data_IF_872799449803
#
_entry.id   IF_872799449803
#
_cell.length_a   1.000
_cell.length_b   1.000
_cell.length_c   1.000
_cell.angle_alpha   90.00
_cell.angle_beta   90.00
_cell.angle_gamma   90.00
#
_symmetry.space_group_name_H-M   'P 1'
#
loop_
_entity.id
_entity.type
_entity.pdbx_description
1 polymer ?
#
# COMPACT_ATOMS: atom_id res chain seq x y z
N UNK A 1 -10.64 -15.21 4.39
CA UNK A 1 -10.65 -13.80 5.07
C UNK A 1 -9.84 -13.80 6.21
N UNK A 2 -9.27 -13.03 6.88
CA UNK A 2 -8.90 -12.58 8.26
C UNK A 2 -9.17 -11.18 8.71
N UNK A 3 -9.52 -11.13 9.94
CA UNK A 3 -9.96 -9.91 10.44
C UNK A 3 -9.77 -9.97 12.00
N UNK A 4 -8.36 -8.84 11.96
CA UNK A 4 -8.31 -8.44 13.47
C UNK A 4 -8.47 -6.88 14.00
N UNK A 5 -9.36 -6.94 15.16
CA UNK A 5 -10.33 -5.55 15.22
C UNK A 5 -9.97 -4.96 16.77
N UNK A 6 -10.19 -3.80 17.12
CA UNK A 6 -9.94 -2.98 18.20
C UNK A 6 -11.25 -2.54 18.44
N UNK A 7 -11.60 -3.47 19.52
CA UNK A 7 -13.47 -3.27 20.10
C UNK A 7 -13.68 -2.62 21.65
N UNK A 8 -12.39 -2.28 22.28
CA UNK A 8 -12.06 -2.37 23.58
C UNK A 8 -11.13 -0.60 23.63
N UNK A 9 -11.39 -0.06 24.72
CA UNK A 9 -11.04 1.62 24.93
C UNK A 9 -9.29 0.98 25.37
N UNK A 10 -8.50 1.91 25.18
CA UNK A 10 -7.14 1.54 25.28
C UNK A 10 -6.31 0.21 25.24
N UNK A 11 -6.51 -0.42 24.32
CA UNK A 11 -5.62 -1.58 24.45
C UNK A 11 -4.90 -1.54 23.71
N UNK A 12 -4.21 -2.78 24.08
CA UNK A 12 -3.16 -3.05 23.25
C UNK A 12 -3.23 -4.68 22.32
N UNK A 13 -2.94 -4.85 20.81
CA UNK A 13 -2.93 -5.90 20.21
C UNK A 13 -1.15 -6.28 19.66
N UNK A 14 -0.96 -7.52 19.66
CA UNK A 14 0.32 -7.69 19.21
C UNK A 14 0.20 -9.70 18.63
N UNK A 15 -0.70 -9.08 17.34
CA UNK A 15 -0.49 -10.10 16.99
C UNK A 15 0.39 -11.09 15.96
N UNK A 16 0.86 -12.14 15.58
CA UNK A 16 1.58 -12.68 15.30
C UNK A 16 1.22 -14.24 14.06
N UNK A 17 1.28 -13.83 12.77
CA UNK A 17 1.27 -14.07 11.50
C UNK A 17 2.00 -14.94 10.75
N UNK A 18 1.46 -16.50 10.85
CA UNK A 18 2.51 -17.16 9.84
C UNK A 18 1.59 -17.59 8.81
N UNK A 19 2.04 -17.34 7.39
CA UNK A 19 0.89 -18.10 6.77
C UNK A 19 1.77 -18.90 5.51
N UNK A 20 1.86 -19.87 4.83
CA UNK A 20 2.45 -20.69 4.16
C UNK A 20 1.79 -21.05 3.44
N UNK A 21 1.96 -20.75 1.90
CA UNK A 21 0.92 -21.31 0.75
C UNK A 21 2.64 -22.60 0.25
N UNK A 22 1.67 -23.55 0.64
CA UNK A 22 2.33 -24.94 -0.37
C UNK A 22 2.45 -24.68 -1.76
N UNK A 23 3.58 -25.71 -2.29
CA UNK A 23 3.91 -25.82 -3.43
C UNK A 23 3.00 -25.93 -4.71
N UNK A 24 2.87 -25.34 -5.96
CA UNK A 24 2.13 -25.62 -7.15
C UNK A 24 0.87 -24.81 -6.65
N UNK A 25 0.47 -24.24 -5.08
CA UNK A 25 -0.50 -23.75 -4.69
C UNK A 25 -0.85 -22.37 -5.31
N UNK A 26 -2.65 -22.07 -5.35
CA UNK A 26 -2.87 -20.74 -5.84
C UNK A 26 -4.09 -20.54 -4.81
N UNK A 27 -3.51 -18.88 -4.11
CA UNK A 27 -4.02 -19.02 -3.10
C UNK A 27 -4.75 -17.34 -2.99
N UNK A 28 -5.86 -17.03 -2.37
CA UNK A 28 -6.52 -15.43 -2.26
C UNK A 28 -6.45 -15.50 -0.72
N UNK A 29 -5.78 -14.21 0.11
CA UNK A 29 -5.87 -14.09 1.06
C UNK A 29 -6.55 -12.79 1.43
N UNK A 30 -7.36 -12.27 2.47
CA UNK A 30 -7.78 -11.05 2.33
C UNK A 30 -8.21 -10.95 3.64
N UNK A 31 -6.95 -10.24 4.22
CA UNK A 31 -6.86 -9.65 5.71
C UNK A 31 -7.11 -8.25 6.00
N UNK A 32 -7.81 -7.73 6.91
CA UNK A 32 -8.55 -6.60 7.55
C UNK A 32 -7.88 -6.24 8.98
N UNK A 33 -7.35 -5.15 9.20
CA UNK A 33 -7.11 -4.49 10.04
C UNK A 33 -8.07 -3.04 10.58
N UNK A 34 -8.65 -3.00 11.87
CA UNK A 34 -9.72 -1.90 11.83
C UNK A 34 -9.75 -1.76 13.55
N UNK A 35 -10.62 -0.61 13.24
CA UNK A 35 -11.29 -0.12 14.69
C UNK A 35 -12.71 -0.07 14.97
N UNK A 36 -13.25 -0.50 15.58
CA UNK A 36 -14.90 -1.20 15.81
C UNK A 36 -16.03 -0.16 15.94
N UNK A 37 -15.01 1.12 16.98
CA UNK A 37 -15.70 2.09 17.85
C UNK A 37 -14.87 2.97 17.72
N UNK A 38 -15.33 3.93 17.58
CA UNK A 38 -14.83 5.66 17.48
C UNK A 38 -14.02 5.85 19.26
N UNK A 39 -13.00 6.42 18.96
CA UNK A 39 -12.57 6.99 20.34
C UNK A 39 -12.05 5.81 21.62
N UNK A 40 -11.43 4.94 20.59
CA UNK A 40 -10.72 3.78 21.27
C UNK A 40 -9.29 4.19 21.71
N UNK A 41 -8.25 4.83 21.23
CA UNK A 41 -7.14 5.16 21.59
C UNK A 41 -6.19 3.75 21.84
N UNK A 42 -6.74 2.95 20.93
CA UNK A 42 -5.55 1.47 21.08
C UNK A 42 -4.66 1.65 20.01
N UNK A 43 -3.49 0.67 20.11
CA UNK A 43 -2.44 0.17 19.72
C UNK A 43 -2.35 -0.68 19.11
N UNK A 44 -2.10 -0.90 18.22
CA UNK A 44 -2.22 -2.05 16.81
C UNK A 44 -0.35 -2.31 16.34
N UNK A 45 0.22 -3.46 16.89
CA UNK A 45 1.18 -4.23 16.71
C UNK A 45 1.05 -5.23 15.62
N UNK A 46 1.42 -5.04 14.34
CA UNK A 46 1.09 -6.35 13.69
C UNK A 46 2.63 -7.41 12.86
N UNK A 47 2.36 -7.90 13.39
CA UNK A 47 3.71 -8.84 12.58
C UNK A 47 3.13 -9.96 11.89
N UNK A 48 3.32 -9.97 10.48
CA UNK A 48 3.15 -11.11 9.45
C UNK A 48 3.96 -11.72 8.78
N UNK A 49 4.86 -12.91 8.46
CA UNK A 49 5.29 -13.38 7.68
C UNK A 49 4.71 -14.33 7.24
N UNK A 50 4.78 -14.20 5.28
CA UNK A 50 4.36 -14.91 4.69
C UNK A 50 5.37 -15.90 3.34
N UNK A 51 5.07 -17.20 3.33
CA UNK A 51 6.09 -17.76 2.79
C UNK A 51 5.12 -18.95 1.53
N UNK A 52 5.65 -18.16 0.40
CA UNK A 52 5.23 -19.20 -0.74
C UNK A 52 6.17 -19.83 -1.14
N UNK A 53 5.81 -21.62 -1.03
CA UNK A 53 6.45 -22.20 -1.91
C UNK A 53 6.88 -22.09 -3.26
N UNK A 54 7.51 -23.38 -3.80
CA UNK A 54 8.04 -23.23 -5.37
C UNK A 54 6.52 -23.36 -6.30
N UNK A 55 6.67 -22.70 -7.24
CA UNK A 55 5.72 -21.86 -8.53
C UNK A 55 4.38 -21.76 -7.50
N UNK A 56 4.28 -21.57 -6.33
CA UNK A 56 2.74 -20.80 -5.62
C UNK A 56 2.98 -20.37 -6.37
N UNK A 57 1.30 -19.58 -5.98
CA UNK A 57 0.84 -17.89 -6.45
C UNK A 57 -0.63 -17.46 -5.54
N UNK A 58 0.48 -16.16 -5.04
CA UNK A 58 -0.89 -15.50 -4.05
C UNK A 58 -1.03 -14.59 -4.47
N UNK A 59 -2.61 -13.87 -4.17
CA UNK A 59 -3.35 -13.05 -4.20
C UNK A 59 -3.67 -12.31 -2.60
N UNK A 60 -3.14 -11.52 -2.26
CA UNK A 60 -2.75 -11.25 -1.12
C UNK A 60 -3.33 -9.56 -1.21
N UNK A 61 -4.83 -9.14 -0.36
CA UNK A 61 -5.30 -7.99 -0.29
C UNK A 61 -5.42 -7.42 1.55
N UNK A 62 -4.95 -6.48 1.64
CA UNK A 62 -4.66 -6.00 3.28
C UNK A 62 -4.95 -5.06 3.26
N UNK A 63 -6.22 -4.66 4.16
CA UNK A 63 -6.46 -3.59 4.26
C UNK A 63 -6.32 -2.86 5.47
N UNK A 64 -6.42 -1.72 6.20
CA UNK A 64 -6.97 -0.76 7.00
C UNK A 64 -7.10 0.07 7.15
N UNK A 65 -8.27 0.34 8.73
CA UNK A 65 -8.76 0.88 8.74
C UNK A 65 -9.07 1.78 10.68
N UNK A 66 -8.74 2.64 10.82
CA UNK A 66 -8.38 3.11 12.02
C UNK A 66 -8.98 3.89 12.06
N UNK A 67 -8.95 4.80 13.25
CA UNK A 67 -9.36 5.76 14.14
C UNK A 67 -8.11 6.73 14.53
N UNK A 68 -8.63 7.78 14.43
CA UNK A 68 -7.63 9.52 14.40
C UNK A 68 -7.09 8.97 15.59
N UNK A 69 -7.25 8.44 16.55
CA UNK A 69 -6.05 8.36 17.71
C UNK A 69 -5.95 7.22 18.39
N UNK A 70 -5.97 6.20 17.41
CA UNK A 70 -5.29 4.82 17.27
C UNK A 70 -3.30 5.21 16.97
N UNK A 71 -2.80 4.36 17.31
CA UNK A 71 -0.99 3.92 16.96
C UNK A 71 -0.66 2.77 16.13
N UNK A 72 -0.17 2.54 15.32
CA UNK A 72 -0.36 1.47 14.21
C UNK A 72 1.59 1.12 13.73
N UNK A 73 1.78 -0.12 14.02
CA UNK A 73 2.58 -0.53 13.64
C UNK A 73 2.83 -1.97 13.05
N UNK A 74 2.79 -2.02 11.47
CA UNK A 74 2.79 -3.09 10.80
C UNK A 74 4.12 -3.48 9.97
N UNK A 75 4.47 -4.97 10.25
CA UNK A 75 5.78 -5.43 9.83
C UNK A 75 4.68 -7.00 8.99
N UNK A 76 5.60 -7.02 7.97
CA UNK A 76 4.99 -7.92 6.79
C UNK A 76 6.20 -7.89 5.74
N UNK A 77 6.24 -9.56 5.54
CA UNK A 77 7.61 -10.39 5.41
C UNK A 77 7.18 -11.01 4.29
N UNK A 78 7.52 -11.23 3.12
CA UNK A 78 7.15 -12.02 1.95
C UNK A 78 8.37 -13.01 1.64
N UNK A 79 8.41 -14.45 1.47
CA UNK A 79 9.69 -14.71 1.29
C UNK A 79 8.97 -16.12 -0.07
N UNK A 80 9.32 -15.83 -0.96
CA UNK A 80 9.31 -16.51 -2.72
C UNK A 80 10.31 -17.34 -2.85
N UNK A 81 9.73 -18.47 -2.71
CA UNK A 81 10.58 -19.64 -3.31
C UNK A 81 10.24 -19.36 -4.88
N UNK A 82 11.53 -20.16 -5.35
CA UNK A 82 11.66 -20.80 -7.12
C UNK A 82 10.07 -20.65 -7.69
N UNK A 83 10.13 -19.76 -8.48
CA UNK A 83 9.19 -19.64 -9.72
C UNK A 83 7.56 -19.13 -9.07
N UNK A 84 8.12 -18.70 -7.24
CA UNK A 84 6.34 -18.35 -6.76
C UNK A 84 6.28 -17.09 -7.30
N UNK A 85 5.29 -16.11 -7.22
CA UNK A 85 4.11 -15.39 -7.77
C UNK A 85 3.39 -14.83 -6.61
N UNK A 86 3.74 -13.61 -6.53
CA UNK A 86 2.69 -12.53 -5.21
C UNK A 86 2.16 -11.80 -6.36
N UNK A 87 1.06 -11.44 -5.75
CA UNK A 87 -0.06 -10.04 -6.06
C UNK A 87 -0.07 -9.72 -4.77
N UNK A 88 0.50 -8.37 -4.24
CA UNK A 88 0.08 -7.49 -2.99
C UNK A 88 -0.03 -6.08 -3.18
N UNK A 89 -1.67 -6.00 -2.82
CA UNK A 89 -2.26 -4.75 -2.69
C UNK A 89 -2.35 -4.53 -0.74
N UNK A 90 -1.91 -3.44 -0.52
CA UNK A 90 -2.12 -2.75 0.99
C UNK A 90 -3.27 -1.18 0.23
N UNK A 91 -3.59 -1.44 1.49
CA UNK A 91 -4.43 -0.19 1.25
C UNK A 91 -4.91 0.39 3.17
N UNK A 92 -4.49 1.32 3.27
CA UNK A 92 -5.25 1.86 3.97
C UNK A 92 -5.43 3.86 4.31
N UNK A 93 -7.29 3.51 4.17
CA UNK A 93 -8.04 5.12 3.81
C UNK A 93 -8.14 5.82 4.79
N UNK A 94 -8.05 5.26 6.10
CA UNK A 94 -7.88 5.93 7.18
C UNK A 94 -7.29 5.88 8.14
N UNK A 95 -6.26 6.79 8.34
CA UNK A 95 -5.19 6.29 8.76
C UNK A 95 -5.05 6.50 10.12
N UNK A 96 -4.47 5.94 11.30
CA UNK A 96 -4.53 6.08 12.67
C UNK A 96 -3.43 7.44 12.89
N UNK A 97 -3.52 7.95 13.85
CA UNK A 97 -2.48 9.30 14.22
C UNK A 97 -1.31 9.29 14.13
N UNK A 98 -0.84 7.93 14.31
CA UNK A 98 0.52 7.38 13.79
C UNK A 98 0.41 6.11 13.23
N UNK A 99 0.94 6.19 12.17
CA UNK A 99 0.89 4.64 11.33
C UNK A 99 2.34 4.58 10.73
N UNK A 100 3.05 3.18 11.29
CA UNK A 100 4.49 2.78 11.08
C UNK A 100 4.27 1.59 9.83
N UNK A 101 4.67 1.22 8.53
CA UNK A 101 4.54 0.01 8.15
C UNK A 101 5.82 -0.24 7.57
N UNK A 102 6.06 -1.80 7.58
CA UNK A 102 7.14 -2.35 7.02
C UNK A 102 7.37 -3.35 6.50
N UNK A 103 7.49 -3.19 5.26
CA UNK A 103 7.50 -4.62 4.08
C UNK A 103 8.68 -4.46 3.45
N UNK A 104 8.71 -5.97 4.11
CA UNK A 104 10.15 -6.91 3.25
C UNK A 104 9.69 -8.05 2.27
N UNK A 105 10.35 -8.29 0.85
CA UNK A 105 9.54 -9.10 -0.28
C UNK A 105 11.24 -9.53 -0.83
N UNK A 106 11.63 -10.69 -0.25
CA UNK A 106 12.51 -11.98 -0.83
C UNK A 106 12.10 -12.57 -1.71
N UNK A 107 12.48 -12.39 -3.11
CA UNK A 107 12.35 -13.39 -4.09
C UNK A 107 13.67 -13.95 -4.39
N UNK A 108 13.65 -15.21 -4.32
CA UNK A 108 14.73 -16.43 -5.32
C UNK A 108 14.13 -16.63 -7.01
N UNK A 109 14.61 -17.26 -7.64
CA UNK A 109 15.19 -17.36 -9.04
C UNK A 109 13.96 -17.86 -9.21
N UNK A 110 13.47 -17.20 -10.56
CA UNK A 110 12.51 -16.76 -11.67
C UNK A 110 10.94 -16.31 -10.88
N UNK A 111 11.19 -15.65 -10.10
CA UNK A 111 10.06 -15.15 -8.72
C UNK A 111 8.96 -13.65 -9.51
N UNK A 112 8.33 -13.68 -9.31
CA UNK A 112 7.76 -12.70 -10.14
C UNK A 112 6.76 -11.61 -8.68
N UNK A 113 6.72 -10.59 -8.43
CA UNK A 113 5.94 -10.02 -7.64
C UNK A 113 5.24 -8.50 -7.24
N UNK A 114 4.24 -8.10 -7.98
CA UNK A 114 3.34 -6.69 -8.12
C UNK A 114 2.82 -6.37 -6.23
N UNK A 115 3.37 -5.02 -6.37
CA UNK A 115 3.32 -4.89 -4.98
C UNK A 115 3.19 -3.49 -5.01
N UNK A 116 1.60 -3.35 -4.60
CA UNK A 116 0.58 -1.58 -4.23
C UNK A 116 0.45 -1.46 -2.99
N UNK A 117 0.84 -0.02 -2.71
CA UNK A 117 0.50 0.69 -1.80
C UNK A 117 -0.24 1.26 -1.97
N UNK A 118 -1.59 1.92 -0.95
CA UNK A 118 -2.33 2.83 -1.19
C UNK A 118 -3.00 3.87 0.12
N UNK A 119 -2.59 4.87 -0.10
CA UNK A 119 -2.53 5.64 1.72
C UNK A 119 -3.34 6.80 1.34
N UNK A 120 -4.53 7.01 2.13
CA UNK A 120 -4.87 8.21 2.35
C UNK A 120 -5.09 8.36 3.90
N UNK A 121 -4.17 9.71 3.90
CA UNK A 121 -3.65 10.53 5.34
C UNK A 121 -4.67 11.25 5.43
N UNK A 122 -5.33 11.77 6.90
CA UNK A 122 -5.89 13.17 6.99
C UNK A 122 -5.90 12.74 8.95
N UNK A 123 -4.84 13.84 9.36
CA UNK A 123 -4.27 14.68 10.67
C UNK A 123 -3.73 13.44 10.93
N UNK A 124 -2.78 12.60 10.39
CA UNK A 124 -1.88 11.70 10.64
C UNK A 124 -0.60 11.40 9.88
N UNK A 125 0.35 11.02 10.69
CA UNK A 125 1.98 10.83 10.38
C UNK A 125 2.00 9.44 9.94
N UNK A 126 2.58 9.56 8.82
CA UNK A 126 3.00 8.15 7.89
C UNK A 126 4.12 8.17 7.47
N UNK A 127 4.57 6.68 8.11
CA UNK A 127 5.83 6.69 7.66
C UNK A 127 6.05 4.79 7.37
N UNK A 128 6.53 4.92 6.04
CA UNK A 128 6.62 3.56 5.18
C UNK A 128 8.04 3.28 5.10
N UNK A 129 8.48 1.77 5.17
CA UNK A 129 9.48 0.96 4.27
C UNK A 129 9.28 0.26 4.05
N UNK A 130 9.32 0.28 2.36
CA UNK A 130 9.26 -1.01 1.98
C UNK A 130 10.29 -1.35 1.21
N UNK A 131 11.02 -2.65 1.32
CA UNK A 131 12.25 -3.25 0.87
C UNK A 131 12.05 -4.47 0.25
N UNK A 132 12.21 -4.58 -1.50
CA UNK A 132 12.27 -5.75 -2.46
C UNK A 132 13.49 -6.17 -2.73
N UNK A 133 13.82 -7.10 -2.50
CA UNK A 133 15.36 -7.94 -2.83
C UNK A 133 15.15 -9.04 -4.10
N UNK A 134 15.83 -8.84 -4.82
CA UNK A 134 15.85 -9.66 -6.11
C UNK A 134 17.30 -10.51 -6.24
N UNK A 135 16.79 -11.42 -5.26
CA UNK A 135 17.97 -12.46 -4.59
C UNK A 135 18.20 -13.98 -5.91
N UNK A 136 17.32 -13.87 -6.47
CA UNK A 136 17.69 -15.28 -7.76
C UNK A 136 17.37 -14.59 -8.91
N UNK A 137 18.38 -15.40 -9.70
CA UNK A 137 18.18 -14.90 -11.55
C UNK A 137 16.55 -14.90 -12.01
N UNK A 138 16.70 -14.19 -12.83
CA UNK A 138 14.93 -14.10 -13.22
C UNK A 138 14.26 -13.65 -12.68
N UNK A 139 14.41 -12.88 -11.32
CA UNK A 139 13.85 -12.20 -10.12
C UNK A 139 12.85 -11.00 -10.96
N UNK A 140 11.67 -10.99 -11.07
CA UNK A 140 11.42 -9.71 -11.19
C UNK A 140 10.60 -8.99 -10.09
N UNK A 141 10.49 -7.52 -10.27
CA UNK A 141 9.06 -7.24 -9.40
C UNK A 141 9.06 -5.83 -9.54
N UNK A 142 7.52 -5.30 -9.30
CA UNK A 142 7.14 -4.03 -9.08
C UNK A 142 6.53 -3.21 -7.76
N UNK A 143 6.99 -2.38 -7.71
CA UNK A 143 6.88 -1.51 -6.54
C UNK A 143 6.00 -0.52 -6.59
N UNK A 144 4.46 -0.11 -6.17
CA UNK A 144 3.69 0.75 -6.70
C UNK A 144 3.25 1.73 -5.38
N UNK A 145 3.79 3.18 -5.10
CA UNK A 145 3.05 3.69 -4.42
C UNK A 145 2.33 4.94 -4.14
N UNK A 146 0.81 4.93 -3.99
CA UNK A 146 0.51 5.79 -4.24
C UNK A 146 -0.28 6.77 -2.63
N UNK A 147 0.28 7.92 -2.41
CA UNK A 147 -0.24 9.03 -1.67
C UNK A 147 -0.85 9.60 -1.71
N UNK A 148 -2.47 9.84 -0.68
CA UNK A 148 -2.83 11.37 -0.80
C UNK A 148 -3.01 12.08 0.38
N UNK A 149 -2.28 13.29 1.00
CA UNK A 149 -2.01 14.18 2.30
C UNK A 149 -2.88 14.90 2.07
N UNK A 150 -3.71 15.31 3.39
CA UNK A 150 -4.87 16.33 3.44
C UNK A 150 -4.76 16.45 4.90
N UNK A 151 -5.67 17.53 5.29
CA UNK A 151 -6.12 17.85 6.56
C UNK A 151 -4.61 17.74 7.53
N UNK A 152 -3.52 18.34 7.59
CA UNK A 152 -2.26 18.44 8.18
C UNK A 152 -1.65 17.49 8.56
N UNK A 153 -1.65 16.65 7.33
CA UNK A 153 -0.74 15.28 7.41
C UNK A 153 0.04 14.95 7.09
N UNK A 154 1.06 14.46 7.51
CA UNK A 154 2.50 13.89 7.03
C UNK A 154 3.09 12.26 6.26
N UNK A 155 3.01 12.26 5.38
CA UNK A 155 3.54 10.76 4.85
C UNK A 155 5.04 10.68 4.12
N UNK A 156 6.50 10.16 4.90
CA UNK A 156 6.96 9.53 4.49
C UNK A 156 7.17 8.32 3.95
N UNK A 157 7.62 8.10 2.56
CA UNK A 157 7.64 6.61 2.11
C UNK A 157 9.12 6.74 1.98
N UNK A 158 9.89 5.16 2.60
CA UNK A 158 11.18 4.70 1.94
C UNK A 158 10.64 3.64 1.16
N UNK A 159 11.14 3.43 -0.20
CA UNK A 159 10.96 2.62 -0.81
C UNK A 159 12.81 2.16 -1.76
N UNK A 160 12.92 0.94 -1.60
CA UNK A 160 14.11 0.16 -1.47
C UNK A 160 13.94 -0.93 -2.42
N UNK A 161 14.46 -0.86 -3.94
CA UNK A 161 15.13 -1.64 -4.09
C UNK A 161 16.29 -2.58 -4.25
N UNK A 162 16.81 -4.09 -4.43
CA UNK A 162 17.92 -3.97 -4.46
C UNK A 162 18.06 -5.35 -5.36
N UNK A 163 18.76 -5.85 -6.13
CA UNK A 163 19.12 -6.58 -7.29
C UNK A 163 20.42 -7.12 -6.82
N UNK A 164 20.58 -8.38 -5.83
CA UNK A 164 21.70 -9.56 -5.78
C UNK A 164 22.20 -10.48 -6.78
N UNK A 165 20.94 -10.16 -8.27
CA UNK A 165 21.12 -11.09 -8.86
C UNK A 165 20.45 -10.56 -10.45
N UNK A 166 20.64 -11.06 -11.32
CA UNK A 166 20.26 -10.98 -12.97
C UNK A 166 18.65 -10.70 -12.63
N UNK A 167 18.13 -9.81 -12.53
CA UNK A 167 16.72 -9.25 -12.68
C UNK A 167 16.44 -8.00 -12.86
N UNK A 168 14.82 -7.84 -12.81
CA UNK A 168 14.32 -6.51 -13.59
C UNK A 168 13.17 -5.84 -11.98
N UNK A 169 13.61 -4.71 -12.36
CA UNK A 169 13.28 -4.24 -11.14
C UNK A 169 12.14 -2.94 -10.86
N UNK A 170 11.20 -2.53 -10.93
CA UNK A 170 11.01 -0.97 -10.99
C UNK A 170 9.94 -1.04 -9.63
N UNK A 171 10.02 1.08 -9.59
CA UNK A 171 9.39 1.40 -8.09
C UNK A 171 8.64 2.90 -8.82
N UNK A 172 7.61 2.42 -8.49
CA UNK A 172 6.73 4.08 -9.23
C UNK A 172 5.98 4.62 -7.85
N UNK A 173 6.56 6.02 -7.56
CA UNK A 173 5.90 6.63 -6.23
C UNK A 173 5.61 7.97 -6.45
N UNK A 174 4.08 7.36 -6.65
CA UNK A 174 2.85 8.94 -6.41
C UNK A 174 2.52 9.65 -5.22
N UNK A 175 2.40 11.01 -5.23
CA UNK A 175 1.88 11.97 -4.14
C UNK A 175 0.76 12.77 -4.56
N UNK A 176 -0.29 12.48 -3.70
CA UNK A 176 -0.92 13.96 -3.80
C UNK A 176 -1.22 14.85 -3.27
N UNK A 177 -1.13 16.23 -2.87
CA UNK A 177 -1.19 16.75 -1.79
C UNK A 177 -2.26 17.76 -2.20
N UNK A 178 -2.97 17.73 -0.97
CA UNK A 178 -4.07 18.00 -1.04
C UNK A 178 -4.41 19.45 -0.32
N UNK A 179 -3.46 19.73 1.05
CA UNK A 179 -3.95 20.77 1.73
C UNK A 179 -2.79 21.13 2.38
N UNK A 180 -2.53 22.75 2.51
CA UNK A 180 -1.17 23.61 2.55
C UNK A 180 -0.36 23.07 3.94
N UNK A 181 -1.07 22.53 4.46
CA UNK A 181 -0.11 22.15 6.19
C UNK A 181 0.14 20.74 6.06
N UNK A 182 -0.29 19.63 4.77
CA UNK A 182 0.10 18.81 5.13
C UNK A 182 1.75 18.60 4.08
N UNK A 183 2.18 17.27 4.21
CA UNK A 183 3.34 17.04 3.10
C UNK A 183 3.60 15.33 3.10
N UNK A 184 4.36 15.48 1.87
CA UNK A 184 4.86 13.85 1.18
C UNK A 184 6.17 13.75 0.69
N UNK A 185 6.80 12.94 1.69
CA UNK A 185 8.04 13.17 1.28
C UNK A 185 8.07 11.12 0.71
N UNK A 186 9.38 11.11 -0.51
CA UNK A 186 9.66 10.07 -1.44
C UNK A 186 11.43 9.83 -0.78
N UNK A 187 11.52 8.64 -0.44
CA UNK A 187 13.45 8.32 -0.07
C UNK A 187 13.43 6.90 -0.74
N UNK A 188 13.53 7.27 -2.18
CA UNK A 188 13.62 6.20 -3.00
C UNK A 188 14.99 5.65 -3.04
N UNK A 189 15.69 3.97 -2.65
CA UNK A 189 16.62 3.87 -2.79
C UNK A 189 16.77 2.50 -3.63
N UNK A 190 17.36 2.66 -5.10
CA UNK A 190 17.87 1.28 -6.10
C UNK A 190 19.77 1.05 -5.86
N UNK A 191 19.42 -0.15 -5.44
CA UNK A 191 20.97 -0.93 -5.29
C UNK A 191 20.68 -2.10 -6.16
N UNK A 192 21.46 -1.30 -7.30
CA UNK A 192 22.42 -2.57 -8.31
C UNK A 192 23.56 -3.09 -7.74
N UNK A 193 23.37 -4.61 -7.69
CA UNK A 193 24.86 -5.72 -7.10
C UNK A 193 25.23 -6.79 -8.65
N UNK A 194 24.27 -6.50 -9.57
CA UNK A 194 24.68 -7.43 -10.53
C UNK A 194 24.49 -7.07 -12.18
N UNK A 195 25.87 -6.79 -12.80
CA UNK A 195 25.88 -5.84 -14.09
C UNK A 195 24.47 -6.25 -15.27
N UNK A 196 24.25 -7.47 -14.82
CA UNK A 196 23.05 -7.94 -15.47
C UNK A 196 21.53 -7.67 -15.19
N UNK A 197 21.42 -7.00 -14.44
CA UNK A 197 20.54 -6.68 -13.38
C UNK A 197 20.02 -4.96 -14.39
N UNK A 198 18.49 -4.87 -13.90
CA UNK A 198 17.78 -3.38 -14.30
C UNK A 198 17.08 -3.20 -13.34
N UNK A 199 17.21 -2.12 -12.51
CA UNK A 199 16.50 -1.55 -11.47
C UNK A 199 16.21 0.13 -12.44
N UNK A 200 14.58 0.04 -12.26
CA UNK A 200 14.26 1.42 -12.35
C UNK A 200 13.18 2.18 -11.45
N UNK A 201 13.31 3.56 -11.41
CA UNK A 201 12.99 4.31 -10.18
C UNK A 201 11.65 5.78 -11.09
N UNK A 202 10.49 5.83 -10.65
CA UNK A 202 10.09 6.85 -10.94
C UNK A 202 8.93 7.49 -9.48
N UNK A 203 9.19 9.15 -9.52
CA UNK A 203 8.70 9.66 -8.55
C UNK A 203 7.98 10.51 -8.97
N UNK A 204 6.78 10.97 -8.60
CA UNK A 204 5.83 12.16 -8.76
C UNK A 204 4.93 12.96 -7.37
N UNK A 205 5.53 14.07 -6.86
CA UNK A 205 4.59 14.38 -6.05
C UNK A 205 3.95 16.18 -6.13
N UNK A 206 2.59 16.20 -6.33
CA UNK A 206 2.31 17.52 -6.77
C UNK A 206 0.83 17.53 -6.22
N UNK A 207 0.03 18.59 -6.65
CA UNK A 207 -1.11 19.13 -6.48
C UNK A 207 -2.33 18.53 -7.58
N UNK A 208 -3.05 18.52 -7.13
CA UNK A 208 -4.62 18.61 -8.02
C UNK A 208 -4.28 19.39 -9.25
N UNK A 209 -4.47 18.39 -10.44
CA UNK A 209 -4.64 19.09 -11.83
C UNK A 209 -5.89 20.57 -11.40
N UNK A 210 -5.54 21.46 -12.44
CA UNK A 210 -6.58 21.95 -11.77
C UNK A 210 -7.61 22.28 -12.97
N UNK A 211 -7.27 22.20 -14.35
CA UNK A 211 -7.68 21.55 -15.30
C UNK A 211 -8.74 20.48 -15.12
N UNK A 212 -8.30 19.11 -15.03
CA UNK A 212 -9.44 17.96 -14.49
C UNK A 212 -10.08 18.62 -13.44
N UNK A 213 -9.74 19.27 -12.23
CA UNK A 213 -10.77 20.10 -11.26
C UNK A 213 -11.48 21.25 -12.00
N UNK A 214 -11.21 21.49 -12.88
CA UNK A 214 -12.46 22.94 -13.45
C UNK A 214 -13.33 22.07 -14.43
N UNK A 215 -12.67 20.52 -15.34
CA UNK A 215 -13.50 19.95 -16.01
C UNK A 215 -14.57 19.37 -15.10
N UNK A 216 -14.29 18.61 -14.61
CA UNK A 216 -15.37 17.88 -13.23
C UNK A 216 -16.32 18.91 -13.06
N UNK A 217 -15.56 19.98 -12.43
CA UNK A 217 -16.59 21.25 -12.34
C UNK A 217 -17.33 21.79 -12.89
N UNK A 218 -17.41 21.87 -14.47
CA UNK A 218 -18.10 22.25 -15.20
C UNK A 218 -18.86 20.88 -15.88
N UNK A 219 -19.33 20.01 -15.40
CA UNK A 219 -19.28 18.78 -15.50
C UNK A 219 -21.02 18.76 -14.47
N UNK A 220 -20.90 19.80 -13.60
CA UNK A 220 -21.70 20.04 -12.49
C UNK A 220 -21.29 19.46 -11.46
N UNK A 221 -19.88 18.77 -11.33
CA UNK A 221 -19.67 17.75 -9.55
C UNK A 221 -19.11 20.00 -8.99
N UNK A 222 -19.82 19.87 -7.47
CA UNK A 222 -18.83 20.45 -6.55
C UNK A 222 -17.75 20.26 -6.72
N UNK A 223 -16.71 21.00 -6.01
CA UNK A 223 -15.44 21.10 -5.70
C UNK A 223 -14.80 19.70 -4.78
N UNK A 224 -15.91 19.44 -4.02
CA UNK A 224 -15.38 18.31 -2.69
C UNK A 224 -15.53 16.73 -3.91
N UNK A 225 -16.48 16.98 -4.67
CA UNK A 225 -17.02 16.11 -5.64
C UNK A 225 -16.64 15.36 -6.79
N UNK A 226 -15.88 16.74 -7.07
CA UNK A 226 -14.31 16.42 -8.16
C UNK A 226 -13.60 16.18 -7.21
N UNK A 227 -13.26 16.75 -6.20
CA UNK A 227 -11.60 16.20 -5.44
C UNK A 227 -12.09 14.50 -5.20
N UNK A 228 -13.08 14.58 -4.69
CA UNK A 228 -13.17 12.75 -4.49
C UNK A 228 -12.88 12.12 -5.52
N UNK A 229 -14.03 12.23 -6.71
CA UNK A 229 -13.31 11.84 -7.63
C UNK A 229 -11.96 11.18 -8.19
N UNK A 230 -11.33 12.80 -8.27
CA UNK A 230 -9.77 12.44 -8.69
C UNK A 230 -9.21 11.54 -7.95
N UNK A 231 -9.22 11.65 -6.68
CA UNK A 231 -8.86 10.81 -5.46
C UNK A 231 -9.07 9.28 -5.72
N UNK A 232 -9.97 9.32 -5.87
CA UNK A 232 -11.06 7.35 -6.18
C UNK A 232 -10.10 6.85 -7.03
N UNK A 233 -10.36 7.57 -8.35
CA UNK A 233 -9.16 7.27 -9.59
C UNK A 233 -7.86 7.12 -9.48
N UNK A 234 -7.52 7.93 -8.59
CA UNK A 234 -5.86 7.96 -8.53
C UNK A 234 -5.48 6.48 -7.60
N UNK A 235 -6.35 6.68 -6.20
CA UNK A 235 -6.25 5.00 -5.57
C UNK A 235 -6.65 3.87 -6.23
N UNK A 236 -7.10 4.18 -7.41
CA UNK A 236 -8.19 2.90 -7.77
C UNK A 236 -9.28 2.33 -6.98
N UNK A 237 -10.02 3.16 -6.38
CA UNK A 237 -10.71 2.71 -5.63
C UNK A 237 -12.33 2.44 -6.39
N UNK A 238 -12.77 1.27 -6.60
CA UNK A 238 -13.89 0.64 -7.09
C UNK A 238 -15.29 1.33 -6.86
N UNK A 239 -15.40 1.83 -5.49
CA UNK A 239 -17.00 2.81 -5.36
C UNK A 239 -16.52 4.42 -4.86
N UNK A 240 -16.91 5.00 -5.60
CA UNK A 240 -17.26 6.43 -5.38
C UNK A 240 -18.85 7.40 -4.72
N UNK A 241 -18.68 7.47 -4.01
CA UNK A 241 -20.30 8.42 -3.65
C UNK A 241 -20.32 9.67 -3.66
N UNK A 242 -21.35 9.78 -4.58
CA UNK A 242 -21.68 11.27 -4.57
C UNK A 242 -23.14 12.27 -4.55
N UNK A 243 -23.72 12.88 -3.42
CA UNK A 243 -24.95 12.88 -3.24
C UNK A 243 -25.81 11.67 -2.53
N UNK A 244 -25.23 10.88 -2.14
CA UNK A 244 -25.87 9.41 -1.58
C UNK A 244 -26.57 8.41 -2.75
N UNK A 245 -25.16 8.41 -4.37
CA UNK A 245 -25.62 7.67 -4.77
C UNK A 245 -24.16 6.77 -4.77
N UNK A 246 -23.86 6.08 -4.68
CA UNK A 246 -22.84 5.06 -5.64
C UNK A 246 -22.59 4.66 -6.79
N UNK A 247 -21.88 5.67 -7.12
CA UNK A 247 -21.18 5.58 -8.53
C UNK A 247 -20.51 3.74 -8.78
N UNK A 248 -20.63 2.90 -9.17
CA UNK A 248 -19.93 1.89 -9.34
C UNK A 248 -18.77 1.69 -10.96
N UNK A 249 -17.87 1.74 -10.31
CA UNK A 249 -16.71 1.66 -11.06
C UNK A 249 -16.62 0.37 -11.73
N UNK A 250 -17.56 -0.36 -12.96
CA UNK A 250 -16.92 -1.08 -13.66
C UNK A 250 -15.61 -0.66 -14.08
N UNK A 251 -14.29 -1.19 -13.49
CA UNK A 251 -13.37 -1.34 -14.00
C UNK A 251 -13.02 -1.66 -15.60
N UNK A 252 -13.47 -1.21 -16.71
CA UNK A 252 -13.50 -1.79 -18.24
C UNK A 252 -11.72 -2.34 -18.07
N UNK A 253 -11.82 -3.65 -17.78
CA UNK A 253 -10.44 -4.41 -18.05
C UNK A 253 -10.46 -4.62 -19.67
#
# INVERSE_FOLDING_TARGET
TTCIAISSPKIFQNPRNLTVIEKDVKAAVHSICNTMKKNLYGSHIGHTKVILKGQSTLQMRHFHKWEKGDTVSSSLEFHLQKGATLFHVYKCLAVPEKLRTELKSFLDSSCSANIETAILAKRGNVNMYDSTFLNGEEANAVTRVKMVADQDSKITSHSKMIANNAGIGHVDCMGLLLSENSSISTVPELMNRNKNATLTHEASVGRISQEALNYLRSRGLTEDGAIGLIITGFLRETAFSYKGRVLPSKIYM
#
